data_IF_881138636369
#
_entry.id   IF_881138636369
#
_cell.length_a   1.000
_cell.length_b   1.000
_cell.length_c   1.000
_cell.angle_alpha   90.00
_cell.angle_beta   90.00
_cell.angle_gamma   90.00
#
_symmetry.space_group_name_H-M   'P 1'
#
loop_
_entity.id
_entity.type
_entity.pdbx_description
1 polymer ?
#
# COMPACT_ATOMS: atom_id res chain seq x y z
N UNK A 1 -39.93 38.12 35.50
CA UNK A 1 -40.09 37.99 34.31
C UNK A 1 -38.07 37.78 33.29
N UNK A 2 -37.43 37.28 33.38
CA UNK A 2 -37.40 35.66 32.39
C UNK A 2 -37.30 36.03 31.52
N UNK A 3 -35.97 35.69 30.20
CA UNK A 3 -35.32 34.29 30.08
C UNK A 3 -34.17 34.63 29.97
N UNK A 4 -32.85 34.04 30.39
CA UNK A 4 -31.45 33.64 29.93
C UNK A 4 -31.34 33.41 28.44
N UNK A 5 -31.11 33.34 27.56
CA UNK A 5 -31.08 32.63 26.55
C UNK A 5 -29.24 31.70 26.43
N UNK A 6 -29.49 30.44 27.32
CA UNK A 6 -28.47 29.53 27.22
C UNK A 6 -28.29 29.15 25.28
N UNK A 7 -27.03 29.43 25.17
CA UNK A 7 -26.68 28.71 23.36
C UNK A 7 -26.05 27.71 23.86
N UNK A 8 -26.14 26.42 23.42
CA UNK A 8 -25.51 25.19 23.75
C UNK A 8 -24.80 24.90 23.02
N UNK A 9 -23.46 25.10 23.44
CA UNK A 9 -22.15 25.12 22.50
C UNK A 9 -21.96 23.11 22.72
N UNK A 10 -22.87 22.42 21.75
CA UNK A 10 -22.76 21.38 21.44
C UNK A 10 -21.16 20.59 21.16
N UNK A 11 -20.40 20.12 21.88
CA UNK A 11 -19.18 19.69 21.23
C UNK A 11 -19.29 18.77 20.44
N UNK A 12 -18.72 19.32 18.98
CA UNK A 12 -19.18 17.80 18.16
C UNK A 12 -17.79 17.15 18.55
N UNK A 13 -17.97 15.73 19.27
CA UNK A 13 -17.23 14.99 19.43
C UNK A 13 -17.42 13.91 17.85
N UNK A 14 -16.34 13.99 17.10
CA UNK A 14 -15.91 12.53 16.03
C UNK A 14 -15.94 11.72 16.58
N UNK A 15 -17.01 10.81 16.86
CA UNK A 15 -17.04 9.35 17.58
C UNK A 15 -16.61 8.77 16.75
N UNK A 16 -15.11 8.34 16.70
CA UNK A 16 -14.15 7.26 15.99
C UNK A 16 -15.11 5.90 16.42
N UNK A 17 -16.31 5.43 15.63
CA UNK A 17 -16.30 3.89 15.35
C UNK A 17 -15.57 3.45 14.10
N UNK A 18 -14.57 3.03 14.35
CA UNK A 18 -13.73 1.90 13.78
C UNK A 18 -14.79 0.54 14.06
N UNK A 19 -14.97 0.66 13.28
CA UNK A 19 -15.69 -0.76 12.94
C UNK A 19 -14.55 -1.48 12.66
N UNK A 20 -13.88 -2.87 14.11
CA UNK A 20 -12.71 -3.84 14.14
C UNK A 20 -12.83 -4.69 12.82
N UNK A 21 -12.21 -4.54 11.79
CA UNK A 21 -11.84 -5.55 10.37
C UNK A 21 -11.04 -6.18 11.63
N UNK A 22 -11.63 -7.13 11.83
CA UNK A 22 -10.35 -8.35 12.65
C UNK A 22 -9.45 -8.38 12.20
N UNK A 23 -8.50 -7.75 12.06
CA UNK A 23 -7.02 -7.98 10.72
C UNK A 23 -6.36 -9.26 12.02
N UNK A 24 -6.22 -10.65 11.20
CA UNK A 24 -6.23 -11.77 11.38
C UNK A 24 -4.54 -11.30 11.03
N UNK A 25 -3.73 -12.52 12.40
CA UNK A 25 -2.60 -12.46 12.76
C UNK A 25 -1.86 -12.65 11.20
N UNK A 26 -0.52 -12.01 10.96
CA UNK A 26 0.43 -12.64 9.82
C UNK A 26 1.14 -13.63 10.62
N UNK A 27 1.36 -14.77 9.72
CA UNK A 27 2.28 -15.96 9.83
C UNK A 27 3.43 -15.31 10.21
N UNK A 28 4.25 -16.01 11.07
CA UNK A 28 5.47 -16.10 11.49
C UNK A 28 6.51 -16.09 10.23
N UNK A 29 6.01 -17.00 8.94
CA UNK A 29 6.79 -16.90 7.88
C UNK A 29 6.64 -15.75 6.95
N UNK A 30 5.60 -14.63 7.43
CA UNK A 30 5.53 -13.68 6.40
C UNK A 30 6.61 -12.95 5.51
N UNK A 31 7.51 -12.95 6.55
CA UNK A 31 8.54 -12.11 5.95
C UNK A 31 9.59 -12.86 4.75
N UNK A 32 9.78 -14.02 5.13
CA UNK A 32 10.14 -14.93 3.71
C UNK A 32 9.16 -14.95 3.04
N UNK A 33 8.30 -15.31 2.88
CA UNK A 33 6.92 -15.21 1.78
C UNK A 33 7.10 -13.85 0.83
N UNK A 34 7.39 -12.51 1.69
CA UNK A 34 8.30 -11.47 0.90
C UNK A 34 8.95 -11.57 -0.05
N UNK A 35 10.22 -12.02 0.63
CA UNK A 35 11.71 -12.39 0.51
C UNK A 35 11.25 -13.37 -0.99
N UNK A 36 10.15 -14.60 -0.87
CA UNK A 36 9.96 -15.56 -1.98
C UNK A 36 9.16 -14.80 -2.86
N UNK A 37 8.50 -13.61 -2.80
CA UNK A 37 7.56 -12.85 -3.71
C UNK A 37 8.39 -11.79 -4.62
N UNK A 38 9.46 -11.57 -3.73
CA UNK A 38 10.54 -10.81 -4.52
C UNK A 38 10.93 -11.59 -5.81
N UNK A 39 11.43 -12.66 -5.23
CA UNK A 39 12.15 -13.87 -5.95
C UNK A 39 11.17 -14.32 -6.89
N UNK A 40 9.96 -14.45 -6.96
CA UNK A 40 9.47 -14.60 -7.69
C UNK A 40 8.55 -13.65 -9.32
N UNK A 41 8.48 -12.90 -8.44
CA UNK A 41 8.43 -11.57 -9.52
C UNK A 41 9.59 -11.37 -10.19
N UNK A 42 11.41 -11.29 -9.38
CA UNK A 42 12.36 -11.34 -10.32
C UNK A 42 12.66 -11.96 -11.50
N UNK A 43 11.86 -13.17 -11.50
CA UNK A 43 12.12 -14.39 -12.37
C UNK A 43 11.07 -14.68 -13.42
N UNK A 44 10.24 -13.65 -13.54
CA UNK A 44 8.92 -13.63 -14.38
C UNK A 44 9.47 -12.57 -15.37
N UNK A 45 8.72 -12.12 -16.55
CA UNK A 45 8.71 -11.59 -17.76
C UNK A 45 8.17 -10.15 -17.26
N UNK A 46 7.67 -10.05 -15.58
CA UNK A 46 6.52 -8.78 -15.83
C UNK A 46 5.30 -8.35 -16.66
N UNK A 47 4.85 -9.23 -17.16
CA UNK A 47 3.85 -8.96 -17.80
C UNK A 47 2.75 -9.13 -17.11
N UNK A 48 2.52 -10.52 -16.26
CA UNK A 48 1.19 -11.15 -15.11
C UNK A 48 0.38 -9.88 -14.70
N UNK A 49 -0.85 -10.44 -14.90
CA UNK A 49 -2.18 -9.12 -14.25
C UNK A 49 -1.54 -9.83 -12.72
N UNK A 50 -2.49 -9.03 -12.01
CA UNK A 50 -2.69 -9.13 -10.71
C UNK A 50 -3.39 -10.09 -10.32
N UNK A 51 -4.06 -11.37 -10.88
CA UNK A 51 -4.65 -12.36 -10.46
C UNK A 51 -3.87 -13.46 -10.57
N UNK A 52 -2.81 -13.32 -11.88
CA UNK A 52 -2.21 -14.15 -12.00
C UNK A 52 -0.97 -13.91 -11.18
N UNK A 53 -0.69 -12.90 -10.18
CA UNK A 53 0.43 -12.60 -9.62
C UNK A 53 -0.09 -13.45 -8.22
N UNK A 54 -1.08 -13.19 -7.63
CA UNK A 54 -1.82 -13.62 -6.91
C UNK A 54 -1.67 -15.48 -6.92
N UNK A 55 -2.47 -15.76 -8.18
CA UNK A 55 -2.29 -17.00 -8.74
C UNK A 55 -0.84 -17.87 -7.83
N UNK A 56 0.18 -16.91 -9.20
CA UNK A 56 1.49 -17.41 -8.69
C UNK A 56 2.03 -17.47 -7.48
N UNK A 57 1.69 -16.63 -5.90
CA UNK A 57 2.12 -16.69 -4.79
C UNK A 57 1.52 -17.45 -4.29
N UNK A 58 0.49 -17.73 -4.35
CA UNK A 58 -0.53 -19.05 -3.67
C UNK A 58 -0.17 -20.40 -4.34
N UNK A 59 0.29 -20.70 -5.82
CA UNK A 59 0.42 -21.99 -6.20
C UNK A 59 1.76 -22.23 -5.49
N UNK A 60 2.79 -20.95 -5.39
CA UNK A 60 4.33 -21.11 -4.28
C UNK A 60 3.81 -21.13 -2.82
N UNK A 61 2.99 -21.59 -2.64
CA UNK A 61 2.91 -21.54 -0.71
C UNK A 61 2.34 -20.41 -0.03
N UNK A 62 2.37 -19.30 -0.61
CA UNK A 62 2.49 -17.99 0.08
C UNK A 62 0.59 -18.24 0.59
N UNK A 63 0.21 -18.03 1.77
CA UNK A 63 -1.29 -17.63 2.15
C UNK A 63 -1.97 -16.71 1.11
N UNK A 64 -2.74 -16.95 0.66
CA UNK A 64 -3.58 -16.16 0.11
C UNK A 64 -4.41 -14.38 0.54
N UNK A 65 -4.29 -14.46 1.83
CA UNK A 65 -4.62 -13.49 2.54
C UNK A 65 -3.02 -12.56 2.36
N UNK A 66 -1.62 -13.10 2.77
CA UNK A 66 -0.49 -12.91 2.58
C UNK A 66 -0.28 -12.13 0.88
N UNK A 67 -0.73 -12.80 -0.01
CA UNK A 67 0.03 -12.88 -0.96
C UNK A 67 -0.83 -11.68 -1.21
N UNK A 68 -2.00 -11.06 -0.57
CA UNK A 68 -3.34 -10.59 -1.06
C UNK A 68 -2.28 -8.83 -0.82
N UNK A 69 -1.91 -8.96 0.78
CA UNK A 69 -1.31 -8.12 1.36
C UNK A 69 0.66 -7.63 0.50
N UNK A 70 0.99 -8.69 0.20
CA UNK A 70 2.48 -8.50 -0.49
C UNK A 70 1.80 -7.86 -1.95
N UNK A 71 1.19 -8.36 -2.72
CA UNK A 71 0.72 -7.27 -3.90
C UNK A 71 -0.02 -6.61 -3.69
N UNK A 72 -0.18 -6.13 -3.24
CA UNK A 72 -1.33 -4.61 -2.75
C UNK A 72 0.19 -3.47 -2.25
N UNK A 73 1.34 -4.10 -1.07
CA UNK A 73 2.49 -3.13 -0.41
C UNK A 73 3.80 -3.45 -0.84
N UNK A 74 4.11 -4.46 -1.55
CA UNK A 74 5.28 -4.87 -2.08
C UNK A 74 5.81 -3.47 -3.07
N UNK A 75 4.90 -3.28 -3.95
CA UNK A 75 5.02 -2.02 -5.35
C UNK A 75 5.05 -0.84 -4.80
N UNK A 76 4.22 -0.32 -3.68
CA UNK A 76 4.36 0.95 -3.03
C UNK A 76 5.22 1.12 -2.40
N UNK A 77 5.72 0.35 -2.12
CA UNK A 77 7.34 -0.16 -1.24
C UNK A 77 8.51 0.42 -2.50
N UNK A 78 8.04 -0.48 -3.34
CA UNK A 78 9.91 -0.69 -4.35
C UNK A 78 9.57 0.82 -5.06
N UNK A 79 8.11 1.45 -5.36
CA UNK A 79 8.42 2.83 -5.91
C UNK A 79 8.92 3.99 -4.73
N UNK A 80 8.52 3.86 -3.65
CA UNK A 80 9.15 4.99 -2.59
C UNK A 80 10.80 4.54 -2.23
N UNK A 81 11.03 3.90 -2.18
CA UNK A 81 12.62 3.01 -2.20
C UNK A 81 13.28 3.75 -3.93
N UNK A 82 12.78 3.30 -4.75
CA UNK A 82 13.26 3.63 -6.39
C UNK A 82 12.94 5.35 -6.63
N UNK A 83 12.37 6.56 -5.93
CA UNK A 83 12.28 7.77 -6.16
C UNK A 83 11.78 8.10 -4.42
N UNK A 84 12.99 8.01 -4.17
CA UNK A 84 13.07 8.59 -2.85
C UNK A 84 13.09 10.32 -2.83
N UNK A 85 13.34 10.92 -3.63
CA UNK A 85 13.17 12.79 -3.87
C UNK A 85 11.68 13.22 -3.42
N UNK A 86 10.98 12.02 -3.74
CA UNK A 86 9.15 12.36 -3.56
C UNK A 86 9.09 12.82 -2.51
N UNK A 87 8.18 13.66 -2.08
CA UNK A 87 7.29 13.56 -0.55
C UNK A 87 6.23 12.67 -0.58
N UNK A 88 6.35 11.40 0.22
CA UNK A 88 6.01 10.18 -0.06
C UNK A 88 4.42 10.66 1.08
N UNK A 89 3.62 10.73 1.17
CA UNK A 89 2.84 10.50 2.14
C UNK A 89 2.57 9.15 3.35
N UNK A 90 2.54 9.50 4.52
CA UNK A 90 3.21 8.44 5.34
C UNK A 90 1.24 7.75 5.62
N UNK A 91 0.21 8.26 4.93
CA UNK A 91 -0.98 7.36 4.58
C UNK A 91 -1.52 7.14 3.72
N UNK A 92 -2.93 6.42 3.85
CA UNK A 92 -3.66 6.31 2.80
C UNK A 92 -5.27 6.28 3.17
N UNK A 93 -6.12 6.15 2.42
CA UNK A 93 -7.22 5.67 2.16
C UNK A 93 -7.57 5.12 2.14
N UNK A 94 -8.36 4.04 3.00
CA UNK A 94 -9.49 2.72 2.96
C UNK A 94 -10.92 2.98 2.98
N UNK A 95 -11.27 1.87 1.98
CA UNK A 95 -12.69 2.46 2.35
C UNK A 95 -13.25 1.17 3.29
N UNK A 96 -14.31 2.20 3.84
CA UNK A 96 -15.38 1.49 4.95
C UNK A 96 -16.07 0.02 4.27
N UNK A 97 -16.04 -0.91 4.50
CA UNK A 97 -16.66 -1.89 4.03
C UNK A 97 -18.37 -1.93 3.86
N UNK A 98 -18.97 -1.76 3.02
CA UNK A 98 -21.03 -1.48 3.33
C UNK A 98 -20.89 -0.28 3.24
N UNK A 99 -20.05 0.68 3.06
CA UNK A 99 -20.60 2.30 3.11
C UNK A 99 -19.59 2.83 1.51
N UNK A 100 -20.79 3.62 0.94
CA UNK A 100 -20.02 3.86 -0.31
C UNK A 100 -19.58 5.32 -0.08
N UNK A 101 -18.81 5.26 -1.00
CA UNK A 101 -17.49 6.81 -0.54
C UNK A 101 -16.87 7.16 0.55
N UNK A 102 -17.18 6.46 2.08
CA UNK A 102 -16.29 6.53 3.19
C UNK A 102 -15.35 5.94 3.42
N UNK A 103 -14.13 6.64 3.99
CA UNK A 103 -12.81 5.83 4.07
C UNK A 103 -12.54 6.33 4.95
N UNK A 104 -11.70 5.26 5.99
CA UNK A 104 -10.79 6.15 6.95
C UNK A 104 -9.31 6.36 6.59
N UNK A 105 -8.84 7.40 6.96
CA UNK A 105 -7.32 7.46 7.29
C UNK A 105 -6.29 6.54 7.65
N UNK A 106 -5.82 5.79 7.25
CA UNK A 106 -4.56 5.05 8.01
C UNK A 106 -3.01 5.41 7.83
N UNK A 107 -2.01 5.29 8.46
CA UNK A 107 -0.76 5.12 8.38
C UNK A 107 -0.59 3.92 8.28
N UNK A 108 0.68 4.40 6.86
CA UNK A 108 1.38 2.93 6.48
C UNK A 108 2.16 2.16 7.93
N UNK A 109 2.91 3.18 8.42
CA UNK A 109 3.93 2.50 9.92
C UNK A 109 2.76 1.40 10.56
N UNK A 110 1.33 2.01 10.66
CA UNK A 110 0.94 1.43 11.79
C UNK A 110 0.20 0.19 11.59
N UNK A 111 0.54 -0.04 10.06
CA UNK A 111 0.06 -1.78 8.89
C UNK A 111 0.55 -2.59 9.22
N UNK A 112 1.10 -3.75 9.92
CA UNK A 112 1.74 -4.84 10.04
C UNK A 112 2.84 -5.68 9.08
N UNK A 113 1.84 -5.70 8.21
CA UNK A 113 2.09 -6.15 6.42
C UNK A 113 3.23 -5.54 6.02
N UNK A 114 2.46 -3.94 5.92
CA UNK A 114 3.38 -2.61 5.46
C UNK A 114 4.76 -2.57 5.92
N UNK A 115 5.08 -2.87 7.47
CA UNK A 115 6.07 -2.59 8.14
C UNK A 115 7.36 -3.78 7.71
N UNK A 116 6.82 -5.04 7.52
CA UNK A 116 7.27 -6.20 7.52
C UNK A 116 8.30 -6.03 5.98
N UNK A 117 6.94 -5.93 5.10
CA UNK A 117 7.38 -5.43 3.71
C UNK A 117 8.47 -4.53 3.26
N UNK A 118 8.15 -3.61 4.00
CA UNK A 118 9.30 -2.39 4.03
C UNK A 118 10.80 -2.50 4.29
N UNK A 119 10.45 -3.45 5.53
CA UNK A 119 12.11 -4.23 6.36
C UNK A 119 12.48 -5.34 5.23
N UNK A 120 11.66 -5.71 4.38
CA UNK A 120 12.11 -6.88 3.30
C UNK A 120 12.89 -6.13 2.07
N UNK A 121 11.83 -5.29 2.17
CA UNK A 121 12.37 -4.22 0.83
C UNK A 121 13.72 -3.83 1.08
N UNK A 122 14.18 -2.96 2.25
CA UNK A 122 14.86 -1.96 2.55
C UNK A 122 16.23 -2.80 2.32
N UNK A 123 15.93 -4.18 2.88
CA UNK A 123 17.21 -4.72 2.89
C UNK A 123 17.39 -5.45 1.69
N UNK A 124 16.66 -5.78 0.57
CA UNK A 124 17.25 -5.72 -0.59
C UNK A 124 17.42 -4.93 -1.22
N UNK A 125 17.25 -3.46 -1.16
CA UNK A 125 17.41 -2.88 -2.05
C UNK A 125 19.32 -2.20 -1.38
N UNK A 126 20.01 -2.78 0.42
CA UNK A 126 21.05 -2.65 0.01
C UNK A 126 22.18 -3.74 -0.24
N UNK A 127 21.37 -5.13 -0.36
CA UNK A 127 22.37 -5.61 -0.90
C UNK A 127 22.31 -6.02 -2.41
N UNK A 128 22.75 -5.12 -3.09
CA UNK A 128 22.69 -4.88 -4.57
C UNK A 128 21.80 -5.38 -5.46
N UNK A 129 20.49 -4.13 -5.39
CA UNK A 129 19.48 -5.09 -6.16
C UNK A 129 19.30 -4.96 -7.80
N UNK A 130 18.78 -5.39 -8.15
CA UNK A 130 18.83 -5.90 -9.72
C UNK A 130 17.53 -4.75 -9.98
N UNK A 131 18.17 -4.15 -11.13
CA UNK A 131 17.42 -2.84 -11.75
C UNK A 131 15.61 -3.64 -12.65
N UNK A 132 16.32 -4.29 -13.06
CA UNK A 132 14.94 -5.18 -13.84
C UNK A 132 14.03 -5.56 -12.74
N UNK A 133 14.73 -6.25 -11.61
CA UNK A 133 13.62 -6.82 -10.44
C UNK A 133 12.91 -5.39 -10.26
N UNK A 134 13.65 -4.51 -9.74
CA UNK A 134 12.68 -3.64 -9.14
C UNK A 134 12.18 -2.68 -9.92
N UNK A 135 12.13 -2.54 -11.27
CA UNK A 135 10.97 -2.04 -12.07
C UNK A 135 10.07 -2.62 -12.32
N UNK A 136 10.33 -4.46 -12.20
CA UNK A 136 9.08 -5.53 -12.64
C UNK A 136 8.71 -4.93 -11.46
N UNK A 137 8.70 -4.58 -10.31
CA UNK A 137 7.89 -4.69 -8.72
C UNK A 137 7.69 -3.41 -8.70
N UNK A 138 8.36 -2.45 -8.97
CA UNK A 138 7.95 -0.80 -8.93
C UNK A 138 7.16 -0.50 -9.35
N UNK A 139 6.68 -1.37 -11.30
CA UNK A 139 6.05 -1.02 -12.27
C UNK A 139 4.61 -1.60 -12.12
N UNK A 140 4.16 -2.62 -11.01
CA UNK A 140 3.44 -2.31 -10.83
C UNK A 140 2.30 -1.21 -9.84
N UNK A 141 3.06 -0.76 -9.25
CA UNK A 141 2.21 0.09 -8.47
C UNK A 141 1.43 1.78 -9.50
N UNK A 142 0.35 1.99 -8.98
CA UNK A 142 -0.56 2.90 -8.98
C UNK A 142 0.21 3.86 -9.33
N UNK A 143 1.07 4.55 -8.61
CA UNK A 143 1.59 5.32 -8.49
C UNK A 143 3.04 5.45 -9.44
N UNK A 144 3.84 4.76 -9.16
CA UNK A 144 4.83 4.27 -10.46
C UNK A 144 4.35 4.77 -12.60
N UNK A 145 3.01 4.23 -12.66
CA UNK A 145 2.29 4.32 -13.61
C UNK A 145 1.88 5.42 -13.94
N UNK A 146 0.99 6.36 -12.61
CA UNK A 146 0.96 7.82 -12.99
C UNK A 146 2.55 8.73 -13.02
N UNK A 147 2.97 8.22 -12.35
CA UNK A 147 4.38 9.51 -12.26
C UNK A 147 4.87 9.62 -13.57
N UNK A 148 5.07 8.01 -14.46
CA UNK A 148 5.49 7.58 -16.08
C UNK A 148 4.99 7.96 -16.60
N UNK A 149 3.28 8.43 -16.65
CA UNK A 149 2.50 9.01 -17.49
C UNK A 149 2.56 10.35 -17.55
N UNK A 150 2.89 10.96 -16.62
CA UNK A 150 3.18 12.24 -16.28
C UNK A 150 4.43 12.87 -17.37
N UNK A 151 5.51 11.96 -16.95
CA UNK A 151 6.54 12.16 -17.69
C UNK A 151 6.59 11.85 -18.80
N UNK A 152 6.58 11.28 -19.39
CA UNK A 152 5.86 10.70 -21.26
C UNK A 152 4.91 12.03 -21.51
N UNK A 153 4.18 12.96 -20.62
CA UNK A 153 3.52 14.03 -20.99
C UNK A 153 4.68 15.46 -21.24
N UNK A 154 5.97 15.12 -21.23
CA UNK A 154 6.82 16.35 -20.56
C UNK A 154 7.09 16.95 -19.23
N UNK A 155 6.41 16.55 -17.93
CA UNK A 155 6.23 17.28 -17.10
C UNK A 155 7.95 16.56 -16.61
N UNK A 156 8.38 17.28 -15.90
CA UNK A 156 9.60 16.69 -15.06
C UNK A 156 9.14 16.81 -13.52
N UNK A 157 10.05 15.73 -12.54
CA UNK A 157 9.93 14.93 -11.70
C UNK A 157 9.63 16.03 -10.27
N UNK A 158 10.26 17.24 -10.42
CA UNK A 158 10.08 17.94 -9.35
C UNK A 158 8.65 19.14 -9.85
N UNK A 159 8.15 18.78 -10.69
CA UNK A 159 6.85 19.37 -11.14
C UNK A 159 5.62 18.42 -10.59
N UNK A 160 6.02 16.93 -10.53
CA UNK A 160 5.19 16.23 -10.26
C UNK A 160 4.93 15.89 -8.59
N UNK A 161 3.70 15.99 -7.81
CA UNK A 161 3.09 15.62 -6.52
C UNK A 161 2.39 14.77 -6.68
N UNK A 162 2.70 14.02 -5.74
CA UNK A 162 2.06 12.66 -4.80
C UNK A 162 1.36 12.90 -3.76
N UNK A 163 0.20 12.45 -3.82
CA UNK A 163 -1.38 12.76 -2.92
C UNK A 163 -1.36 11.35 -2.32
N UNK A 164 -2.53 11.50 -1.19
CA UNK A 164 -3.00 10.42 -0.38
C UNK A 164 -3.57 9.24 -1.60
N UNK A 165 -3.15 7.75 -1.70
CA UNK A 165 -3.51 6.25 -2.44
C UNK A 165 -4.70 6.30 -1.80
N UNK A 166 -5.94 5.88 -2.25
CA UNK A 166 -6.68 4.75 -2.35
C UNK A 166 -5.92 3.30 -2.01
N UNK A 167 -6.38 2.88 -0.85
CA UNK A 167 -5.50 0.88 -0.93
C UNK A 167 -7.01 0.60 -0.90
N UNK A 168 -7.01 -0.39 -1.86
CA UNK A 168 -8.22 -1.40 -1.83
C UNK A 168 -7.75 -2.98 -1.76
N UNK A 169 -8.41 -3.51 -0.66
CA UNK A 169 -7.92 -4.91 0.24
C UNK A 169 -9.22 -5.55 -0.89
N UNK A 170 -8.99 -6.80 -1.70
CA UNK A 170 -10.14 -8.06 -1.82
C UNK A 170 -10.51 -8.66 -1.36
N UNK A 171 -11.61 -8.70 -1.13
CA UNK A 171 -12.79 -9.27 0.02
C UNK A 171 -11.80 -11.02 -0.20
N UNK A 172 -11.38 -11.55 1.09
CA UNK A 172 -10.68 -13.03 1.06
C UNK A 172 -11.66 -13.66 1.00
#
# INVERSE_FOLDING_TARGET
>A
MHFLKSSFFRKLSPSKKQAPTIEMPLSSTFARDVEKAICLLSNGDGSNSNEEVLTLFIDNGIKRREAGEILLFLPIVFVRLLLPQFDWPDSFYEPITGQQNEYVTKRYDEVPSFRIISQVANAYFENKPEKDTILKIAGRSAEFHSINNLLLKGLKLDEIKVTLSVVMREPI
#
